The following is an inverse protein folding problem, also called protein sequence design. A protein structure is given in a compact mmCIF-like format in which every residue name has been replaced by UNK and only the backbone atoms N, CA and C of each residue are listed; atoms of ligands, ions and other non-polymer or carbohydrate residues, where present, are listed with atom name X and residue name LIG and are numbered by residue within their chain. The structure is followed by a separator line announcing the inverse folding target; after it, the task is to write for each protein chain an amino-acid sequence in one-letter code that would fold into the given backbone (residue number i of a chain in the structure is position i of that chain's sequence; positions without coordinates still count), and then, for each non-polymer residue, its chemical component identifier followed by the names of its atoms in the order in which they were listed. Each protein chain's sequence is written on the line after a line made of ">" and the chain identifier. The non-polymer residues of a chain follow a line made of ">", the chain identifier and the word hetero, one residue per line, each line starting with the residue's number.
data_IF_507254828469
#
_entry.id   IF_507254828469
#
_cell.length_a   1.000
_cell.length_b   1.000
_cell.length_c   1.000
_cell.angle_alpha   90.00
_cell.angle_beta   90.00
_cell.angle_gamma   90.00
#
_symmetry.space_group_name_H-M   'P 1'
#
loop_
_entity.id
_entity.type
_entity.pdbx_description
1 polymer ?
#
# COMPACT_ATOMS: atom_id res chain seq x y z
N UNK A 1 -9.41 14.44 3.02
CA UNK A 1 -8.68 14.69 2.19
C UNK A 1 -7.34 15.78 2.98
N UNK A 2 -6.27 15.49 2.44
CA UNK A 2 -5.01 16.07 3.72
C UNK A 2 -4.79 15.76 4.91
N UNK A 3 -5.49 13.76 5.24
CA UNK A 3 -5.42 13.11 5.99
C UNK A 3 -3.66 12.57 6.67
N UNK A 4 -3.28 12.44 4.99
CA UNK A 4 -1.67 11.93 4.82
C UNK A 4 -1.06 12.94 3.71
N UNK A 5 0.26 12.88 4.21
CA UNK A 5 1.09 13.14 2.98
C UNK A 5 1.39 11.56 1.84
N UNK A 6 2.25 12.57 1.04
CA UNK A 6 2.13 11.35 -0.08
C UNK A 6 3.46 10.13 0.12
N UNK A 7 4.51 11.21 1.28
CA UNK A 7 5.28 10.09 1.75
C UNK A 7 4.71 8.77 3.05
N UNK A 8 4.26 9.64 3.88
CA UNK A 8 3.06 8.88 4.82
C UNK A 8 2.50 7.66 4.08
N UNK A 9 1.70 7.78 3.25
CA UNK A 9 0.98 6.77 2.28
C UNK A 9 1.87 5.70 1.67
N UNK A 10 3.09 6.09 1.34
CA UNK A 10 4.19 5.59 0.52
C UNK A 10 4.38 4.45 2.03
N UNK A 11 4.84 5.06 3.00
CA UNK A 11 4.93 4.47 4.20
C UNK A 11 4.14 3.45 4.66
N UNK A 12 2.66 3.61 4.73
CA UNK A 12 1.93 2.40 5.10
C UNK A 12 1.73 1.36 4.42
N UNK A 13 1.71 1.63 3.13
CA UNK A 13 1.89 0.62 1.97
C UNK A 13 3.07 -0.16 2.07
N UNK A 14 3.53 0.85 2.25
CA UNK A 14 5.52 -0.61 2.36
C UNK A 14 5.37 -1.35 3.85
N UNK A 15 4.76 -0.63 4.83
CA UNK A 15 4.49 -1.87 5.92
C UNK A 15 2.90 -2.83 5.63
N UNK A 16 2.52 -2.27 5.15
CA UNK A 16 0.99 -3.60 4.71
C UNK A 16 1.83 -4.50 3.75
N UNK A 17 3.20 -4.23 2.70
CA UNK A 17 3.31 -5.61 1.89
C UNK A 17 4.78 -6.31 2.40
N UNK A 18 5.33 -5.71 3.88
CA UNK A 18 6.79 -6.20 4.55
C UNK A 18 5.70 -7.66 5.18
N UNK A 19 4.73 -7.64 5.16
CA UNK A 19 4.09 -8.57 6.10
C UNK A 19 3.29 -9.46 5.66
N UNK A 20 2.84 -10.82 5.51
CA UNK A 20 2.29 -11.52 4.77
C UNK A 20 1.07 -11.65 4.87
N UNK A 21 -0.01 -10.51 5.65
CA UNK A 21 -0.77 -10.17 6.10
C UNK A 21 -2.00 -9.60 5.09
N UNK A 22 -3.08 -9.01 5.15
CA UNK A 22 -3.97 -8.54 4.35
C UNK A 22 -2.96 -7.07 3.88
N UNK A 23 -3.06 -6.65 2.70
CA UNK A 23 -2.75 -5.55 1.68
C UNK A 23 -3.46 -4.38 3.10
N UNK A 24 -4.90 -4.96 3.11
CA UNK A 24 -5.99 -3.60 4.41
C UNK A 24 -4.87 -3.24 5.37
N UNK A 25 -4.28 -3.69 5.60
CA UNK A 25 -3.47 -3.27 6.67
C UNK A 25 -3.18 -1.84 7.15
N UNK A 26 -3.13 -1.15 5.94
CA UNK A 26 -2.46 0.06 4.97
C UNK A 26 -3.21 0.87 5.95
N UNK A 27 -5.16 0.70 5.99
CA UNK A 27 -5.86 1.52 6.60
C UNK A 27 -5.88 1.66 7.92
N UNK A 28 -5.25 0.34 8.47
CA UNK A 28 -5.30 0.55 10.22
C UNK A 28 -3.96 1.90 10.19
N UNK A 29 -3.08 1.97 9.85
CA UNK A 29 -2.06 2.67 9.74
C UNK A 29 -2.42 4.32 9.30
N UNK A 30 -3.48 4.87 8.21
CA UNK A 30 -3.89 5.21 8.01
C UNK A 30 -4.95 6.08 8.81
N UNK A 31 -5.50 5.24 9.56
CA UNK A 31 -6.65 5.16 10.75
C UNK A 31 -5.57 5.87 12.19
N UNK A 32 -4.53 5.42 12.39
CA UNK A 32 -3.66 5.63 13.81
C UNK A 32 -2.70 7.43 13.41
N UNK A 33 -2.36 7.12 11.85
CA UNK A 33 -1.55 8.75 12.07
C UNK A 33 -2.84 9.81 11.97
N UNK A 34 -4.25 9.47 10.99
CA UNK A 34 -5.19 10.89 10.98
C UNK A 34 -5.47 10.93 12.88
N UNK A 35 -5.76 9.81 13.44
CA UNK A 35 -6.02 10.16 14.79
C UNK A 35 -4.54 10.88 15.96
N UNK A 36 -3.29 10.32 15.33
CA UNK A 36 -2.56 11.42 16.01
C UNK A 36 -2.44 12.40 15.67
N UNK A 37 -2.60 12.71 14.65
CA UNK A 37 -2.37 14.18 13.70
C UNK A 37 -3.66 15.10 13.97
N UNK A 38 -4.57 14.80 14.56
CA UNK A 38 -5.86 15.21 14.89
C UNK A 38 -5.96 15.31 16.45
N UNK A 39 -5.02 14.41 17.22
CA UNK A 39 -5.48 14.48 18.64
C UNK A 39 -7.08 14.27 18.92
N UNK A 40 -7.24 13.42 18.10
CA UNK A 40 -8.84 12.93 18.62
C UNK A 40 -9.69 12.66 19.87
N UNK A 41 -8.49 12.32 21.14
CA UNK A 41 -8.64 12.56 22.29
C UNK A 41 -7.98 13.34 23.17
N UNK A 42 -7.63 14.67 22.55
CA UNK A 42 -6.34 15.60 23.28
C UNK A 42 -4.84 15.56 23.06
N UNK A 43 -4.59 16.45 23.41
CA UNK A 43 -2.92 16.11 23.48
C UNK A 43 -2.60 15.91 24.84
N UNK A 44 -2.89 15.64 25.45
CA UNK A 44 -2.48 14.15 26.78
C UNK A 44 -2.40 12.73 26.35
N UNK A 45 -3.32 12.55 25.14
CA UNK A 45 -3.65 11.37 24.81
C UNK A 45 -3.37 11.05 23.39
N UNK A 46 -2.68 11.29 22.91
CA UNK A 46 -2.26 11.92 21.80
C UNK A 46 -2.12 9.92 21.09
N UNK A 47 -1.32 9.47 21.66
CA UNK A 47 -1.58 7.43 21.56
C UNK A 47 -2.70 6.83 21.58
N UNK A 48 -3.34 6.83 22.59
CA UNK A 48 -4.79 6.36 22.69
C UNK A 48 -5.28 6.84 22.02
N UNK A 49 -5.53 8.18 21.49
CA UNK A 49 -6.17 8.79 20.32
C UNK A 49 -5.88 7.89 19.11
N UNK A 50 -4.93 7.99 18.91
CA UNK A 50 -4.16 7.22 17.59
C UNK A 50 -4.81 5.38 17.52
N UNK A 51 -4.46 4.96 18.41
CA UNK A 51 -4.82 3.59 18.80
C UNK A 51 -6.18 3.40 18.71
N UNK A 52 -7.01 3.92 18.99
CA UNK A 52 -8.68 4.07 19.08
C UNK A 52 -8.90 4.44 17.55
N UNK A 53 -8.64 5.45 16.73
CA UNK A 53 -8.65 5.79 15.37
C UNK A 53 -8.32 4.45 14.32
N UNK A 54 -6.98 3.64 15.12
CA UNK A 54 -6.61 2.44 14.05
C UNK A 54 -8.00 1.65 14.33
N UNK A 55 -8.04 0.92 15.70
CA UNK A 55 -9.27 -0.05 15.85
C UNK A 55 -10.23 0.26 15.12
N UNK A 56 -11.05 1.36 14.99
CA UNK A 56 -12.17 1.97 14.65
C UNK A 56 -12.09 1.51 13.07
N UNK A 57 -10.94 2.03 12.68
CA UNK A 57 -10.51 1.78 10.84
C UNK A 57 -10.65 0.21 10.82
N UNK A 58 -9.83 -0.66 11.65
CA UNK A 58 -9.96 -1.75 11.22
C UNK A 58 -11.43 -2.61 11.32
N UNK A 59 -11.93 -2.21 12.54
CA UNK A 59 -13.04 -2.47 12.68
C UNK A 59 -14.08 -2.73 11.57
N UNK A 60 -14.04 -1.26 11.09
CA UNK A 60 -15.04 -0.99 9.90
C UNK A 60 -14.52 -1.71 8.82
N UNK A 61 -13.36 -1.99 8.35
CA UNK A 61 -12.77 -2.56 7.39
C UNK A 61 -12.87 -4.01 7.31
N UNK A 62 -12.70 -4.63 8.19
CA UNK A 62 -11.89 -5.93 8.16
C UNK A 62 -13.42 -7.12 8.64
N UNK A 63 -14.33 -6.34 9.69
CA UNK A 63 -15.18 -7.42 10.01
C UNK A 63 -16.38 -7.25 8.89
N UNK A 64 -17.14 -5.95 8.36
CA UNK A 64 -18.01 -6.31 7.18
C UNK A 64 -17.46 -7.53 6.55
N UNK A 65 -16.43 -7.31 5.47
CA UNK A 65 -15.72 -7.81 4.61
C UNK A 65 -15.67 -9.70 5.00
N UNK A 66 -15.68 -10.06 6.62
CA UNK A 66 -15.58 -11.26 7.21
C UNK A 66 -16.73 -11.72 7.18
N UNK A 67 -17.48 -11.09 7.30
CA UNK A 67 -19.26 -11.35 7.59
C UNK A 67 -19.85 -11.84 6.23
N UNK A 68 -19.20 -10.76 4.67
CA UNK A 68 -19.79 -11.21 3.78
C UNK A 68 -19.07 -12.50 3.37
N UNK A 69 -17.51 -12.46 3.47
CA UNK A 69 -17.05 -13.69 3.05
C UNK A 69 -17.44 -14.88 3.63
N UNK A 70 -18.04 -14.87 4.88
CA UNK A 70 -18.45 -16.19 5.72
C UNK A 70 -19.51 -16.53 5.53
N UNK A 71 -20.86 -15.30 4.95
CA UNK A 71 -21.97 -15.69 4.89
C UNK A 71 -22.53 -15.99 3.74
N UNK A 72 -21.15 -15.52 2.60
CA UNK A 72 -21.51 -15.47 1.19
C UNK A 72 -20.96 -16.55 0.54
N UNK A 73 -19.63 -17.40 1.15
CA UNK A 73 -19.14 -18.11 1.31
C UNK A 73 -19.87 -19.62 0.46
N UNK A 74 -20.72 -19.90 0.94
CA UNK A 74 -21.76 -21.20 0.74
C UNK A 74 -22.28 -21.03 -0.30
N UNK A 75 -23.18 -19.73 -0.71
CA UNK A 75 -23.48 -19.52 -2.36
C UNK A 75 -22.46 -19.22 -3.10
N UNK A 76 -21.40 -18.94 -3.18
CA UNK A 76 -20.11 -18.57 -3.55
C UNK A 76 -19.93 -20.17 -4.62
N UNK A 77 -19.86 -21.09 -3.76
CA UNK A 77 -19.70 -22.69 -3.69
C UNK A 77 -20.92 -23.04 -4.33
N UNK A 78 -21.81 -22.85 -4.21
CA UNK A 78 -22.67 -24.20 -4.67
C UNK A 78 -23.25 -23.21 -6.18
N UNK A 79 -21.95 -22.13 -6.79
CA UNK A 79 -22.30 -21.51 -7.77
C UNK A 79 -21.52 -21.56 -9.04
N UNK A 80 -20.22 -22.33 -8.40
CA UNK A 80 -18.70 -22.40 -9.35
C UNK A 80 -18.85 -23.21 -10.35
N UNK A 81 -20.04 -24.44 -10.52
CA UNK A 81 -20.05 -24.97 -11.76
C UNK A 81 -21.13 -24.33 -13.07
N UNK A 82 -21.31 -23.02 -12.69
CA UNK A 82 -22.41 -22.32 -13.72
C UNK A 82 -21.68 -21.52 -14.66
N UNK A 83 -21.33 -21.99 -16.04
CA UNK A 83 -20.83 -21.47 -17.16
C UNK A 83 -21.12 -19.65 -17.24
N UNK A 84 -22.46 -19.82 -16.67
CA UNK A 84 -22.86 -18.09 -17.24
C UNK A 84 -22.25 -17.33 -16.09
N UNK A 85 -21.33 -17.72 -14.54
CA UNK A 85 -20.85 -17.04 -14.04
C UNK A 85 -19.22 -16.56 -14.31
N UNK A 86 -18.49 -17.16 -14.60
CA UNK A 86 -17.75 -17.19 -15.13
C UNK A 86 -16.86 -15.82 -16.03
N UNK A 87 -17.65 -15.37 -17.27
CA UNK A 87 -17.37 -13.91 -17.33
C UNK A 87 -17.67 -13.24 -16.79
N UNK A 88 -18.77 -12.83 -15.61
CA UNK A 88 -18.74 -11.49 -15.04
C UNK A 88 -17.51 -11.99 -14.23
N UNK A 89 -17.20 -13.35 -13.52
CA UNK A 89 -15.77 -13.44 -12.79
C UNK A 89 -14.48 -13.06 -13.44
N UNK A 90 -14.57 -13.37 -14.44
CA UNK A 90 -13.77 -13.05 -15.82
C UNK A 90 -12.98 -11.80 -15.77
N UNK A 91 -14.15 -10.92 -15.59
CA UNK A 91 -14.30 -9.22 -16.34
C UNK A 91 -13.79 -8.61 -14.12
N UNK A 92 -13.77 -9.17 -13.58
CA UNK A 92 -13.29 -8.99 -11.88
C UNK A 92 -12.12 -9.43 -12.31
N UNK A 93 -11.96 -10.27 -12.51
CA UNK A 93 -9.71 -10.58 -12.14
C UNK A 93 -9.33 -9.16 -13.13
N UNK A 94 -9.78 -8.80 -14.45
CA UNK A 94 -8.83 -8.38 -15.21
C UNK A 94 -9.82 -7.13 -14.83
N UNK A 95 -10.22 -6.46 -14.21
CA UNK A 95 -10.15 -5.13 -13.28
C UNK A 95 -9.24 -4.72 -12.54
N UNK A 96 -8.93 -5.48 -11.41
CA UNK A 96 -8.30 -6.32 -10.72
C UNK A 96 -6.76 -5.62 -11.30
N UNK A 97 -6.20 -6.41 -12.37
CA UNK A 97 -4.90 -6.20 -12.69
C UNK A 97 -4.96 -5.19 -13.24
N UNK A 98 -6.09 -4.58 -13.64
CA UNK A 98 -6.17 -3.18 -14.39
C UNK A 98 -5.74 -1.95 -12.85
N UNK A 99 -6.33 -2.65 -11.89
CA UNK A 99 -6.30 -1.46 -10.73
C UNK A 99 -4.71 -1.71 -9.95
N UNK A 100 -4.44 -2.66 -10.20
CA UNK A 100 -2.77 -2.98 -9.88
C UNK A 100 -1.52 -2.41 -10.78
N UNK A 101 -1.96 -1.90 -11.83
CA UNK A 101 -0.81 -1.51 -12.97
C UNK A 101 -1.43 -0.35 -12.17
N UNK A 102 -2.11 0.24 -12.70
CA UNK A 102 -2.62 1.72 -12.06
C UNK A 102 -2.09 2.21 -10.86
N UNK A 103 -2.04 1.98 -10.09
CA UNK A 103 -1.31 1.77 -8.77
C UNK A 103 0.20 1.58 -8.94
N UNK A 104 0.72 0.17 -9.41
CA UNK A 104 2.32 0.28 -9.50
C UNK A 104 2.67 1.80 -10.57
N UNK A 105 2.07 2.24 -11.52
CA UNK A 105 2.35 3.40 -12.25
C UNK A 105 2.50 5.02 -11.30
N UNK A 106 0.94 4.78 -10.53
CA UNK A 106 1.18 5.95 -9.57
C UNK A 106 2.42 6.23 -8.96
N UNK A 107 2.58 4.90 -8.11
CA UNK A 107 4.11 4.74 -6.82
C UNK A 107 5.33 5.18 -7.76
N UNK A 108 5.33 4.58 -8.83
CA UNK A 108 6.55 4.88 -10.01
C UNK A 108 6.70 6.14 -10.22
N UNK A 109 5.50 7.09 -10.47
CA UNK A 109 5.48 8.38 -10.57
C UNK A 109 5.80 8.95 -9.26
N UNK A 110 5.09 8.90 -8.29
CA UNK A 110 5.45 9.54 -7.16
C UNK A 110 7.08 9.46 -6.23
N UNK A 111 7.61 8.46 -6.65
CA UNK A 111 9.16 8.26 -6.57
C UNK A 111 10.26 9.14 -7.17
N UNK A 112 9.46 8.90 -8.74
CA UNK A 112 10.51 9.57 -9.42
C UNK A 112 10.23 11.42 -9.77
N UNK A 113 9.12 11.58 -9.00
CA UNK A 113 8.98 13.24 -8.67
C UNK A 113 9.19 13.91 -7.16
N UNK A 114 9.41 13.81 -6.41
CA UNK A 114 10.07 13.65 -5.18
C UNK A 114 9.52 15.28 -4.51
N UNK A 115 8.61 15.98 -5.19
CA UNK A 115 8.32 17.46 -4.71
C UNK A 115 6.53 17.17 -4.44
N UNK A 116 7.04 17.44 -3.26
CA UNK A 116 5.32 17.15 -2.94
C UNK A 116 4.57 18.55 -2.94
N UNK A 117 3.92 18.57 -4.20
CA UNK A 117 3.13 20.25 -4.64
C UNK A 117 2.57 19.89 -5.51
N UNK A 118 1.37 18.92 -6.09
CA UNK A 118 0.67 18.98 -6.77
C UNK A 118 0.85 19.37 -8.63
N UNK A 119 2.53 19.42 -8.76
CA UNK A 119 2.49 18.95 -10.40
C UNK A 119 4.02 17.86 -10.28
N UNK A 120 3.12 16.92 -10.54
CA UNK A 120 3.33 15.94 -11.08
C UNK A 120 4.97 15.91 -11.82
N UNK A 121 4.96 17.18 -12.59
CA UNK A 121 6.08 16.92 -13.85
C UNK A 121 6.70 18.67 -13.75
N UNK A 122 7.08 19.40 -12.75
CA UNK A 122 7.70 20.54 -12.29
C UNK A 122 9.14 20.06 -11.59
N UNK A 123 9.30 18.74 -11.29
CA UNK A 123 10.25 18.81 -10.48
C UNK A 123 11.47 17.97 -11.26
N UNK A 124 13.04 18.25 -10.65
CA UNK A 124 13.66 16.95 -10.80
C UNK A 124 13.43 15.82 -10.65
N UNK A 125 13.77 15.05 -11.80
CA UNK A 125 13.29 13.60 -11.57
C UNK A 125 14.75 13.01 -11.29
N UNK A 126 14.67 11.95 -10.23
CA UNK A 126 14.97 11.27 -9.28
C UNK A 126 15.65 9.70 -10.30
N UNK A 127 16.69 10.02 -10.89
CA UNK A 127 16.94 8.66 -11.55
C UNK A 127 17.54 7.59 -10.58
N UNK A 128 18.07 7.85 -9.37
CA UNK A 128 18.32 6.82 -8.38
C UNK A 128 17.17 6.22 -7.82
N UNK A 129 16.22 6.96 -7.25
CA UNK A 129 15.08 6.02 -7.29
C UNK A 129 14.10 5.13 -7.95
N UNK A 130 14.46 5.85 -9.44
CA UNK A 130 13.59 4.96 -10.57
C UNK A 130 15.26 4.22 -11.07
N UNK A 131 16.14 3.51 -10.48
CA UNK A 131 17.11 2.59 -10.98
C UNK A 131 16.47 1.97 -9.89
N UNK A 132 16.41 2.36 -8.29
CA UNK A 132 16.38 1.25 -7.61
C UNK A 132 15.21 0.76 -7.46
N UNK A 133 14.30 1.30 -8.34
CA UNK A 133 12.93 0.50 -8.87
C UNK A 133 12.85 -0.65 -9.43
N UNK A 134 13.75 -0.44 -10.52
CA UNK A 134 13.68 -1.12 -11.51
C UNK A 134 14.78 -2.64 -11.21
N UNK A 135 15.86 -1.78 -10.44
CA UNK A 135 16.47 -3.42 -9.46
C UNK A 135 15.65 -3.88 -8.66
N UNK A 136 14.61 -3.90 -7.93
CA UNK A 136 13.73 -4.21 -7.00
C UNK A 136 13.03 -5.28 -8.33
N UNK A 137 12.35 -4.58 -9.39
CA UNK A 137 11.45 -5.54 -10.58
C UNK A 137 12.40 -6.53 -10.91
N UNK A 138 13.62 -6.52 -11.13
CA UNK A 138 14.26 -7.33 -11.58
C UNK A 138 15.04 -8.23 -10.40
N UNK A 139 14.87 -8.26 -9.59
CA UNK A 139 15.18 -9.05 -8.17
C UNK A 139 13.95 -10.03 -8.35
N UNK A 140 12.84 -9.56 -7.95
CA UNK A 140 11.79 -10.04 -7.95
C UNK A 140 11.20 -11.20 -9.10
N UNK A 141 11.13 -10.45 -10.65
CA UNK A 141 10.77 -10.96 -11.67
C UNK A 141 12.14 -12.17 -12.22
N UNK A 142 13.04 -11.83 -12.19
CA UNK A 142 14.15 -12.86 -12.87
C UNK A 142 15.19 -13.70 -11.76
N UNK A 143 15.21 -12.77 -10.87
CA UNK A 143 16.22 -13.41 -10.01
C UNK A 143 15.40 -14.49 -8.60
N UNK A 144 13.63 -14.14 -8.80
CA UNK A 144 13.17 -15.09 -7.29
C UNK A 144 13.18 -14.20 -6.24
N UNK A 145 14.24 -13.30 -6.00
CA UNK A 145 14.38 -13.05 -4.41
C UNK A 145 12.71 -13.35 -3.86
N UNK A 146 12.93 -12.99 -2.39
CA UNK A 146 11.80 -12.89 -1.39
C UNK A 146 11.36 -11.67 -1.48
N UNK A 147 10.48 -10.83 -1.16
CA UNK A 147 9.95 -9.54 -0.69
C UNK A 147 10.71 -9.17 0.34
N UNK A 148 11.04 -9.54 1.28
CA UNK A 148 11.89 -8.88 2.33
C UNK A 148 13.19 -8.72 2.13
N UNK A 149 13.73 -10.01 1.23
CA UNK A 149 15.04 -9.58 0.91
C UNK A 149 15.69 -8.59 -0.12
N UNK A 150 14.30 -7.98 -1.07
CA UNK A 150 14.50 -7.09 -1.90
C UNK A 150 14.17 -5.48 -1.06
N UNK A 151 13.44 -5.59 -0.03
CA UNK A 151 13.41 -4.32 1.01
C UNK A 151 14.55 -4.50 1.70
N UNK A 152 14.60 -5.28 2.27
CA UNK A 152 16.46 -4.67 2.74
C UNK A 152 17.29 -4.32 2.09
N UNK A 153 17.35 -5.26 0.99
CA UNK A 153 19.12 -4.60 0.08
C UNK A 153 18.61 -3.17 -0.58
N UNK A 154 17.25 -2.57 -0.77
CA UNK A 154 16.94 -1.56 -1.72
C UNK A 154 16.85 -0.71 -0.37
N UNK A 155 16.63 -0.77 1.15
CA UNK A 155 16.68 0.07 1.96
C UNK A 155 18.38 0.59 2.19
N UNK A 156 18.78 -0.79 2.42
CA UNK A 156 19.93 -0.21 2.64
C UNK A 156 21.13 0.11 1.67
N UNK A 157 20.79 -0.14 0.32
CA UNK A 157 21.31 0.38 -0.60
C UNK A 157 20.83 2.55 -0.96
N UNK A 158 19.66 2.49 -0.69
CA UNK A 158 19.33 4.12 -0.25
C UNK A 158 19.73 4.81 0.46
N UNK A 159 19.87 3.79 1.97
CA UNK A 159 20.64 4.38 3.28
C UNK A 159 22.07 4.73 2.57
N UNK A 160 22.98 4.22 2.20
CA UNK A 160 24.11 3.92 1.47
C UNK A 160 24.15 5.10 0.99
N UNK A 161 23.33 5.17 -0.06
CA UNK A 161 23.71 6.39 -1.43
C UNK A 161 23.46 8.19 -0.74
N UNK A 162 21.94 7.83 0.33
CA UNK A 162 22.02 9.05 1.15
C UNK A 162 23.14 9.63 1.81
N UNK A 163 23.96 8.55 2.55
CA UNK A 163 24.69 8.65 3.12
C UNK A 163 26.03 9.00 2.41
N UNK A 164 26.24 8.87 1.34
CA UNK A 164 27.32 8.98 0.36
C UNK A 164 27.03 10.76 -0.14
N UNK A 165 25.73 11.42 -0.17
CA UNK A 165 25.50 12.78 -0.66
C UNK A 165 24.80 12.82 -1.73
N UNK A 166 24.87 11.45 -2.36
CA UNK A 166 24.41 10.69 -3.93
C UNK A 166 22.35 11.20 -3.98
N UNK A 167 22.22 10.97 -2.79
CA UNK A 167 20.65 11.14 -2.54
C UNK A 167 20.26 11.91 -1.13
#
# INVERSE_FOLDING_TARGET
>A
YQWLTTPQMMDGLALGETTPGPLIMVVAFVGFVGGWTKQVLGPDAVFLGAALAACVATWFTFLPSFIFILAGGPWVEATRGNLKLTAPLAAVTAAVVGVIANLALFFIAAIAYPAGGGRLFDTKLDWIALALAVFAALALWRLKWGVIRVIAVSAAAGLALRLLGLA
#
